data_IF_213762862342
#
_entry.id   IF_213762862342
#
_cell.length_a   1.000
_cell.length_b   1.000
_cell.length_c   1.000
_cell.angle_alpha   90.00
_cell.angle_beta   90.00
_cell.angle_gamma   90.00
#
_symmetry.space_group_name_H-M   'P 1'
#
loop_
_entity.id
_entity.type
_entity.pdbx_description
1 polymer ?
#
# COMPACT_ATOMS: atom_id res chain seq x y z
N UNK A 1 16.12 -16.37 -3.57
CA UNK A 1 15.42 -15.57 -5.58
C UNK A 1 13.85 -16.02 -5.17
N UNK A 2 13.84 -14.23 -5.42
CA UNK A 2 12.46 -13.61 -5.23
C UNK A 2 11.47 -14.45 -6.55
N UNK A 3 10.13 -14.50 -6.62
CA UNK A 3 9.45 -15.77 -7.44
C UNK A 3 8.45 -14.15 -8.10
N UNK A 4 8.71 -14.27 -9.61
CA UNK A 4 8.18 -13.20 -10.18
C UNK A 4 7.29 -13.45 -11.27
N UNK A 5 6.12 -13.35 -11.42
CA UNK A 5 5.35 -13.23 -12.67
C UNK A 5 5.04 -12.06 -13.51
N UNK A 6 5.04 -12.28 -14.84
CA UNK A 6 4.88 -11.18 -15.67
C UNK A 6 3.57 -11.25 -16.73
N UNK A 7 2.88 -10.08 -16.38
CA UNK A 7 1.61 -10.37 -17.33
C UNK A 7 1.59 -8.97 -18.48
N UNK A 8 1.36 -9.06 -19.29
CA UNK A 8 1.38 -8.54 -20.45
C UNK A 8 1.02 -8.84 -21.31
N UNK A 9 0.12 -8.01 -22.51
CA UNK A 9 -0.67 -8.77 -23.45
C UNK A 9 0.40 -8.93 -24.32
N UNK A 10 1.25 -7.84 -25.36
CA UNK A 10 1.77 -8.20 -26.06
C UNK A 10 3.16 -9.23 -26.07
N UNK A 11 3.06 -9.80 -27.10
CA UNK A 11 3.94 -11.04 -26.85
C UNK A 11 5.60 -10.62 -27.08
N UNK A 12 5.77 -9.71 -27.92
CA UNK A 12 7.07 -9.23 -27.86
C UNK A 12 7.70 -8.58 -26.51
N UNK A 13 6.73 -7.51 -26.28
CA UNK A 13 7.40 -7.06 -24.85
C UNK A 13 7.39 -8.01 -23.45
N UNK A 14 6.32 -8.86 -23.46
CA UNK A 14 6.32 -9.88 -22.40
C UNK A 14 7.47 -10.71 -22.36
N UNK A 15 7.80 -11.30 -23.64
CA UNK A 15 9.21 -11.96 -24.08
C UNK A 15 10.48 -11.31 -23.83
N UNK A 16 10.30 -9.91 -23.89
CA UNK A 16 11.44 -8.93 -24.08
C UNK A 16 11.82 -8.98 -22.58
N UNK A 17 10.73 -8.15 -21.68
CA UNK A 17 10.74 -8.23 -20.45
C UNK A 17 11.48 -10.23 -19.49
N UNK A 18 11.11 -11.07 -20.21
CA UNK A 18 11.54 -12.61 -19.53
C UNK A 18 13.03 -12.67 -20.12
N UNK A 19 13.61 -12.36 -21.08
CA UNK A 19 14.75 -12.40 -21.69
C UNK A 19 15.51 -11.87 -21.41
N UNK A 20 15.60 -10.04 -21.34
CA UNK A 20 16.57 -9.12 -21.62
C UNK A 20 16.46 -8.83 -20.44
N UNK A 21 15.40 -8.37 -19.24
CA UNK A 21 15.81 -8.29 -17.79
C UNK A 21 16.71 -9.60 -17.07
N UNK A 22 17.97 -9.00 -16.45
CA UNK A 22 19.00 -10.21 -15.68
C UNK A 22 18.32 -10.58 -14.40
N UNK A 23 16.81 -11.29 -14.67
CA UNK A 23 16.86 -11.73 -13.05
C UNK A 23 17.64 -12.13 -12.06
N UNK A 24 18.29 -13.46 -12.55
CA UNK A 24 19.16 -14.16 -11.88
C UNK A 24 19.86 -13.06 -11.09
N UNK A 25 20.60 -12.14 -11.79
CA UNK A 25 21.75 -11.05 -11.34
C UNK A 25 20.69 -10.04 -10.03
N UNK A 26 19.52 -10.21 -10.05
CA UNK A 26 18.54 -9.37 -9.13
C UNK A 26 17.86 -10.62 -8.51
N UNK A 27 18.52 -11.12 -7.88
CA UNK A 27 18.15 -12.51 -6.80
C UNK A 27 16.06 -12.17 -7.32
N UNK A 28 16.46 -12.64 -8.28
CA UNK A 28 14.51 -13.08 -8.59
C UNK A 28 14.83 -13.95 -10.06
N UNK A 29 13.44 -14.80 -10.32
CA UNK A 29 13.26 -15.63 -11.83
C UNK A 29 12.05 -15.70 -11.62
N UNK A 30 11.84 -15.57 -13.14
CA UNK A 30 10.57 -15.61 -13.86
C UNK A 30 9.76 -16.86 -13.41
N UNK A 31 8.77 -17.22 -12.60
CA UNK A 31 8.19 -18.38 -12.45
C UNK A 31 6.89 -18.28 -13.32
N UNK A 32 6.32 -17.50 -14.02
CA UNK A 32 5.47 -17.75 -14.96
C UNK A 32 4.96 -16.46 -15.67
N UNK A 33 4.43 -16.72 -16.89
CA UNK A 33 4.13 -15.34 -17.93
C UNK A 33 2.98 -16.01 -18.41
N UNK A 34 2.23 -14.64 -18.63
CA UNK A 34 0.36 -13.93 -19.01
C UNK A 34 0.13 -13.13 -19.84
N UNK A 35 -0.66 -13.71 -20.71
CA UNK A 35 -1.27 -12.23 -21.48
C UNK A 35 -1.95 -11.57 -21.30
N UNK A 36 -3.12 -11.77 -20.19
CA UNK A 36 -3.98 -10.70 -19.51
C UNK A 36 -4.06 -11.08 -17.95
N UNK A 37 -5.33 -10.27 -17.42
CA UNK A 37 -5.37 -10.03 -16.27
C UNK A 37 -5.92 -11.63 -15.11
N UNK A 38 -6.68 -12.62 -16.19
CA UNK A 38 -7.30 -13.78 -15.75
C UNK A 38 -6.43 -14.97 -15.58
N UNK A 39 -5.29 -14.86 -16.48
CA UNK A 39 -4.37 -15.77 -16.93
C UNK A 39 -3.24 -15.17 -15.44
N UNK A 40 -2.88 -14.00 -15.18
CA UNK A 40 -2.04 -13.97 -14.14
C UNK A 40 -3.08 -13.76 -12.99
N UNK A 41 -4.07 -13.91 -12.45
CA UNK A 41 -4.59 -14.52 -11.20
C UNK A 41 -4.88 -15.64 -11.43
N UNK A 42 -4.62 -16.81 -12.00
CA UNK A 42 -4.08 -18.21 -12.42
C UNK A 42 -3.04 -18.32 -12.12
N UNK A 43 -1.67 -18.05 -12.61
CA UNK A 43 -0.60 -17.90 -11.79
C UNK A 43 -0.08 -17.49 -9.96
N UNK A 44 -1.11 -16.31 -10.37
CA UNK A 44 -0.89 -15.80 -8.69
C UNK A 44 -1.11 -17.01 -7.71
N UNK A 45 -2.32 -17.69 -7.63
CA UNK A 45 -2.84 -18.73 -6.85
C UNK A 45 -2.04 -20.02 -7.32
N UNK A 46 -1.04 -20.55 -8.30
CA UNK A 46 -0.32 -21.51 -8.69
C UNK A 46 1.16 -21.35 -7.78
N UNK A 47 1.82 -20.06 -8.08
CA UNK A 47 3.18 -20.48 -7.96
C UNK A 47 3.32 -19.28 -6.35
N UNK A 48 2.23 -18.51 -6.15
CA UNK A 48 2.24 -17.69 -4.88
C UNK A 48 3.80 -16.53 -5.01
N UNK A 49 3.79 -15.79 -6.17
CA UNK A 49 4.86 -15.31 -6.72
C UNK A 49 4.79 -13.63 -5.36
N UNK A 50 6.29 -13.68 -5.38
CA UNK A 50 6.72 -12.54 -4.37
C UNK A 50 6.64 -10.82 -5.40
N UNK A 51 6.86 -11.05 -6.67
CA UNK A 51 6.58 -10.05 -7.44
C UNK A 51 5.98 -10.36 -8.44
N UNK A 52 4.96 -9.25 -8.71
CA UNK A 52 3.94 -9.09 -10.10
C UNK A 52 4.32 -7.82 -11.20
N UNK A 53 4.62 -8.54 -12.31
CA UNK A 53 4.97 -7.15 -13.24
C UNK A 53 3.59 -7.26 -14.38
N UNK A 54 2.79 -6.40 -13.77
CA UNK A 54 1.44 -6.14 -14.60
C UNK A 54 1.62 -4.35 -15.42
N UNK A 55 1.44 -5.06 -16.94
CA UNK A 55 0.68 -4.32 -17.89
C UNK A 55 -1.00 -3.54 -17.25
N UNK A 56 -0.74 -2.37 -17.24
CA UNK A 56 -2.23 -1.63 -17.38
C UNK A 56 -3.40 -2.01 -18.20
N UNK A 57 -3.22 -1.95 -19.66
CA UNK A 57 -3.98 -1.90 -20.39
C UNK A 57 -3.99 -3.24 -21.35
N UNK A 58 -4.58 -4.53 -20.66
CA UNK A 58 -4.59 -5.71 -21.31
C UNK A 58 -6.21 -6.08 -21.32
N UNK A 59 -6.20 -7.03 -22.88
CA UNK A 59 -8.09 -7.55 -23.11
C UNK A 59 -8.55 -8.38 -22.17
N UNK A 60 -9.45 -8.40 -21.64
CA UNK A 60 -10.05 -9.53 -21.03
C UNK A 60 -10.34 -8.95 -19.59
N UNK A 61 -9.07 -8.78 -18.76
CA UNK A 61 -8.96 -8.27 -17.51
C UNK A 61 -7.76 -7.57 -17.30
N UNK A 62 -8.03 -6.27 -17.04
CA UNK A 62 -6.49 -4.88 -16.81
C UNK A 62 -6.19 -5.30 -15.97
N UNK A 63 -5.14 -4.69 -15.69
CA UNK A 63 -4.04 -4.74 -14.42
C UNK A 63 -4.39 -4.49 -12.79
N UNK A 64 -5.44 -2.96 -12.93
CA UNK A 64 -5.71 -2.86 -11.41
C UNK A 64 -7.37 -3.90 -11.61
N UNK A 65 -7.86 -4.93 -12.35
CA UNK A 65 -8.74 -5.71 -12.33
C UNK A 65 -8.15 -6.54 -11.61
N UNK A 66 -7.05 -6.92 -11.59
CA UNK A 66 -6.61 -7.84 -11.69
C UNK A 66 -6.02 -7.81 -10.06
N UNK A 67 -5.15 -6.57 -10.04
CA UNK A 67 -4.57 -5.87 -8.88
C UNK A 67 -5.82 -6.28 -7.79
N UNK A 68 -6.99 -5.81 -8.19
CA UNK A 68 -8.30 -5.29 -7.55
C UNK A 68 -8.74 -6.83 -6.46
N UNK A 69 -8.75 -7.87 -7.40
CA UNK A 69 -9.23 -9.36 -7.62
C UNK A 69 -8.62 -10.21 -6.37
N UNK A 70 -7.04 -9.84 -6.68
CA UNK A 70 -5.82 -11.19 -6.09
C UNK A 70 -5.36 -10.25 -4.91
N UNK A 71 -5.38 -8.91 -4.65
CA UNK A 71 -4.87 -8.07 -3.59
C UNK A 71 -4.99 -8.00 -2.05
N UNK A 72 -6.92 -9.38 -2.10
CA UNK A 72 -7.15 -9.44 -0.87
C UNK A 72 -6.35 -10.77 -0.32
N UNK A 73 -6.04 -11.78 -1.26
CA UNK A 73 -6.11 -13.05 -1.21
C UNK A 73 -4.37 -13.67 -1.20
N UNK A 74 -4.16 -12.47 -1.70
CA UNK A 74 -2.71 -12.99 -2.00
C UNK A 74 -1.15 -11.98 -1.63
N UNK A 75 -0.47 -12.14 -1.77
CA UNK A 75 0.40 -11.44 -1.06
C UNK A 75 2.07 -11.52 -2.03
N UNK A 76 2.48 -10.06 -3.00
CA UNK A 76 2.92 -10.24 -3.50
C UNK A 76 3.10 -8.27 -3.68
N UNK A 77 4.40 -8.28 -4.29
CA UNK A 77 4.60 -6.45 -4.68
C UNK A 77 3.88 -6.31 -6.22
N UNK A 78 3.09 -5.76 -5.97
CA UNK A 78 3.32 -5.68 -7.66
C UNK A 78 3.84 -4.26 -8.35
N UNK A 79 3.76 -3.92 -9.32
CA UNK A 79 4.85 -3.29 -10.45
C UNK A 79 4.06 -3.18 -11.25
N UNK A 80 3.63 -2.15 -11.70
CA UNK A 80 3.16 -1.65 -12.74
C UNK A 80 3.56 -0.73 -13.92
N UNK A 81 3.27 -1.54 -15.41
CA UNK A 81 4.06 -1.25 -16.55
C UNK A 81 2.97 -0.14 -17.19
N UNK A 82 3.23 0.79 -18.08
CA UNK A 82 2.23 2.07 -18.73
C UNK A 82 2.56 2.42 -19.69
N UNK A 83 1.78 2.27 -20.62
CA UNK A 83 2.39 2.57 -22.32
C UNK A 83 2.04 4.22 -22.16
N UNK A 84 1.22 4.85 -21.08
CA UNK A 84 0.64 6.42 -21.05
C UNK A 84 0.92 6.58 -19.99
N UNK A 85 1.63 8.34 -19.83
CA UNK A 85 1.97 9.08 -18.78
C UNK A 85 0.24 9.87 -18.22
N UNK A 86 -0.13 8.93 -18.09
CA UNK A 86 -2.15 9.08 -17.25
C UNK A 86 -1.67 9.30 -16.12
N UNK A 87 -1.97 10.67 -15.35
CA UNK A 87 -2.08 11.17 -14.44
C UNK A 87 -2.85 10.27 -13.46
N UNK A 88 -4.62 9.55 -14.23
CA UNK A 88 -5.00 9.25 -13.35
C UNK A 88 -4.71 7.73 -13.07
N UNK A 89 -4.03 7.01 -13.86
CA UNK A 89 -3.10 5.75 -13.84
C UNK A 89 -2.16 6.01 -12.54
N UNK A 90 -1.58 7.12 -12.19
CA UNK A 90 -0.72 7.49 -11.68
C UNK A 90 -1.28 7.07 -10.13
N UNK A 91 -2.19 7.54 -10.10
CA UNK A 91 -3.22 7.97 -9.13
C UNK A 91 -3.66 6.59 -8.32
N UNK A 92 -3.86 6.05 -9.25
CA UNK A 92 -4.54 4.62 -8.82
C UNK A 92 -3.97 3.88 -8.77
N UNK A 93 -2.02 3.61 -9.23
CA UNK A 93 -1.11 3.14 -8.59
C UNK A 93 -0.70 3.10 -7.36
N UNK A 94 -1.25 4.92 -7.01
CA UNK A 94 -0.62 4.91 -5.32
C UNK A 94 -1.83 4.40 -4.65
N UNK A 95 -2.57 4.30 -5.05
CA UNK A 95 -3.80 4.15 -4.40
C UNK A 95 -3.89 2.96 -3.84
N UNK A 96 -3.36 2.02 -4.93
CA UNK A 96 -3.47 0.41 -4.39
C UNK A 96 -2.13 0.40 -3.67
N UNK A 97 -0.98 1.47 -3.51
CA UNK A 97 0.22 0.77 -2.65
C UNK A 97 1.35 0.24 -3.86
N UNK A 98 0.83 0.53 -5.02
CA UNK A 98 2.06 -0.29 -6.41
C UNK A 98 3.44 0.06 -5.94
N UNK A 99 4.58 -0.81 -5.61
CA UNK A 99 5.93 -0.48 -5.44
C UNK A 99 6.60 0.24 -6.72
N UNK A 100 5.99 0.49 -8.29
CA UNK A 100 7.03 0.68 -8.77
C UNK A 100 5.98 1.30 -10.02
N UNK A 101 5.98 1.93 -10.57
CA UNK A 101 5.05 2.70 -12.09
C UNK A 101 6.23 3.22 -13.35
N UNK A 102 6.16 2.13 -13.87
CA UNK A 102 7.54 2.23 -14.94
C UNK A 102 6.68 2.44 -16.14
N UNK A 103 7.48 3.54 -17.11
CA UNK A 103 6.54 4.20 -18.29
C UNK A 103 7.29 3.16 -19.48
N UNK A 104 6.37 2.44 -20.29
CA UNK A 104 7.33 2.69 -21.83
C UNK A 104 7.99 3.51 -22.68
N UNK A 105 8.82 3.18 -23.25
CA UNK A 105 9.71 2.89 -22.87
C UNK A 105 10.28 2.24 -21.94
N UNK A 106 10.73 0.71 -21.79
CA UNK A 106 11.14 0.26 -20.24
C UNK A 106 12.73 1.04 -20.28
N UNK A 107 13.26 1.63 -19.13
CA UNK A 107 14.79 1.42 -18.77
C UNK A 107 15.30 0.65 -17.95
N UNK A 108 16.58 -0.06 -18.00
CA UNK A 108 17.14 -0.71 -17.00
C UNK A 108 17.25 -0.33 -15.71
N UNK A 109 17.70 0.87 -15.54
CA UNK A 109 17.89 1.82 -14.79
C UNK A 109 16.61 1.60 -13.27
N UNK A 110 15.04 2.27 -13.94
CA UNK A 110 14.41 2.20 -13.53
C UNK A 110 13.24 0.71 -12.99
N UNK A 111 13.69 -0.40 -13.75
CA UNK A 111 13.47 -1.80 -13.45
C UNK A 111 13.80 -2.24 -12.28
N UNK A 112 15.83 -2.01 -12.03
CA UNK A 112 16.08 -2.02 -11.39
C UNK A 112 15.78 -1.83 -9.66
N UNK A 113 15.15 -0.51 -10.08
CA UNK A 113 15.09 0.62 -9.05
C UNK A 113 13.71 0.05 -7.99
N UNK A 114 12.41 -0.23 -9.46
CA UNK A 114 11.14 -0.95 -8.80
C UNK A 114 11.45 -2.41 -8.12
N UNK A 115 12.19 -3.26 -8.85
CA UNK A 115 12.39 -4.22 -8.40
C UNK A 115 13.29 -4.84 -6.83
N UNK A 116 14.27 -3.69 -6.52
CA UNK A 116 14.89 -3.47 -5.11
C UNK A 116 13.93 -2.59 -4.26
N UNK A 117 12.59 -1.72 -4.59
CA UNK A 117 11.82 -1.31 -3.75
C UNK A 117 11.12 -2.68 -3.44
N UNK A 118 10.52 -3.39 -4.46
CA UNK A 118 9.74 -4.70 -4.59
C UNK A 118 10.18 -5.77 -3.73
N UNK A 119 11.37 -5.82 -3.13
CA UNK A 119 12.17 -6.72 -2.70
C UNK A 119 12.29 -6.52 -0.79
N UNK A 120 12.66 -5.35 -0.92
CA UNK A 120 12.48 -4.47 0.57
C UNK A 120 11.23 -4.92 0.89
N UNK A 121 9.97 -4.51 0.27
CA UNK A 121 8.75 -4.88 0.96
C UNK A 121 8.58 -6.43 1.37
N UNK A 122 8.86 -6.99 0.68
CA UNK A 122 8.82 -8.45 0.81
C UNK A 122 9.76 -8.88 1.85
N UNK A 123 10.62 -8.44 1.78
CA UNK A 123 11.73 -8.69 3.61
C UNK A 123 10.68 -8.29 4.68
N UNK A 124 10.34 -6.43 4.60
CA UNK A 124 9.75 -5.98 5.50
C UNK A 124 8.31 -7.28 6.40
N UNK A 125 7.82 -7.14 4.81
CA UNK A 125 6.71 -8.21 5.19
C UNK A 125 6.64 -9.68 5.88
N UNK A 126 7.60 -10.31 5.25
CA UNK A 126 8.23 -11.84 5.60
C UNK A 126 9.10 -11.64 7.05
N UNK A 127 9.23 -9.99 7.53
CA UNK A 127 9.81 -10.16 8.60
C UNK A 127 8.68 -10.39 9.53
N UNK A 128 7.81 -9.14 9.27
CA UNK A 128 6.33 -9.50 9.89
C UNK A 128 5.45 -10.58 10.17
N UNK A 129 5.72 -11.81 9.43
CA UNK A 129 5.20 -12.67 9.07
C UNK A 129 6.28 -13.58 10.42
N UNK A 130 7.32 -13.57 9.85
CA UNK A 130 8.10 -14.75 10.72
C UNK A 130 8.82 -14.30 12.43
N UNK A 131 8.20 -13.28 12.72
CA UNK A 131 8.18 -13.14 14.09
C UNK A 131 7.11 -13.56 14.42
N UNK A 132 6.87 -14.50 15.03
CA UNK A 132 5.70 -15.01 15.94
C UNK A 132 4.82 -14.21 16.81
N UNK A 133 4.31 -13.72 16.23
CA UNK A 133 3.49 -12.34 17.04
C UNK A 133 2.55 -13.09 17.96
N UNK A 134 2.37 -13.20 19.01
CA UNK A 134 1.51 -13.90 19.88
C UNK A 134 0.50 -12.85 19.63
N UNK A 135 -0.87 -13.37 19.99
CA UNK A 135 -1.91 -12.39 20.39
C UNK A 135 -1.82 -11.18 21.43
N UNK A 136 -0.90 -11.50 22.22
CA UNK A 136 -0.31 -10.17 22.39
C UNK A 136 0.43 -9.21 21.83
N UNK A 137 0.91 -9.75 21.30
CA UNK A 137 1.67 -8.56 20.10
C UNK A 137 1.07 -7.96 18.88
N UNK A 138 0.14 -8.96 18.74
CA UNK A 138 -1.06 -8.20 17.76
C UNK A 138 -2.18 -7.24 18.76
N UNK A 139 -2.70 -7.28 20.09
CA UNK A 139 -3.10 -6.70 20.64
C UNK A 139 -2.55 -5.35 21.19
N UNK A 140 -1.18 -5.72 21.18
CA UNK A 140 -0.46 -4.31 21.93
C UNK A 140 0.39 -3.30 20.13
N UNK A 141 -0.55 -3.83 18.88
CA UNK A 141 0.57 -3.47 17.95
C UNK A 141 -0.39 -1.78 17.73
N UNK A 142 0.78 -0.75 17.80
CA UNK A 142 -0.19 0.52 17.66
C UNK A 142 0.98 1.42 16.43
N UNK A 143 -0.04 1.76 15.35
CA UNK A 143 0.50 2.46 14.25
C UNK A 143 0.92 3.93 14.49
N UNK A 144 1.24 4.07 15.90
CA UNK A 144 1.75 5.60 16.23
C UNK A 144 2.47 5.07 17.25
N UNK A 145 3.45 4.37 17.68
CA UNK A 145 3.80 4.19 18.71
C UNK A 145 5.68 5.10 18.38
N UNK A 146 5.74 5.41 17.29
CA UNK A 146 7.00 6.07 16.69
C UNK A 146 6.79 7.58 17.23
N UNK A 147 5.29 8.05 16.78
CA UNK A 147 4.90 9.52 17.55
C UNK A 147 4.13 9.72 18.53
N UNK A 148 4.56 8.32 19.66
CA UNK A 148 4.21 8.63 20.77
C UNK A 148 4.92 9.10 22.31
N UNK A 149 6.23 8.97 21.70
CA UNK A 149 7.15 8.73 22.43
C UNK A 149 7.75 10.17 23.21
N UNK A 150 7.07 11.55 22.64
CA UNK A 150 7.74 12.80 23.26
C UNK A 150 6.59 13.25 22.51
N UNK A 151 5.53 14.76 23.87
CA UNK A 151 4.69 15.50 23.37
C UNK A 151 5.23 16.35 22.36
N UNK A 152 4.47 16.75 21.38
CA UNK A 152 4.87 17.58 20.20
C UNK A 152 4.58 18.70 21.10
N UNK A 153 5.50 19.65 21.00
CA UNK A 153 6.06 21.12 21.71
C UNK A 153 5.09 21.94 21.12
N UNK A 154 5.65 21.80 19.42
CA UNK A 154 4.88 23.11 18.59
C UNK A 154 3.54 23.46 19.01
N UNK A 155 2.99 24.58 19.32
CA UNK A 155 1.51 24.98 19.39
C UNK A 155 0.66 24.36 18.31
N UNK A 156 1.21 25.53 17.08
CA UNK A 156 0.53 24.84 15.71
C UNK A 156 0.15 23.62 14.97
N UNK A 157 1.46 22.97 15.43
CA UNK A 157 1.57 21.44 15.30
C UNK A 157 0.71 20.56 16.07
N UNK A 158 0.18 20.85 17.45
CA UNK A 158 -0.73 20.80 18.47
C UNK A 158 -2.18 20.78 17.70
N UNK A 159 -2.74 22.17 17.24
CA UNK A 159 -3.93 22.40 16.87
C UNK A 159 -4.01 21.69 15.20
N UNK A 160 -3.14 21.31 14.94
CA UNK A 160 -3.61 20.23 13.42
C UNK A 160 -3.49 18.96 13.58
N UNK A 161 -2.64 18.29 15.11
CA UNK A 161 -3.32 17.29 15.48
C UNK A 161 -4.90 17.07 16.62
N UNK A 162 -5.02 18.17 16.96
CA UNK A 162 -6.50 18.30 17.32
C UNK A 162 -7.46 18.38 16.45
N UNK A 163 -7.15 18.77 15.48
CA UNK A 163 -8.48 18.96 14.09
C UNK A 163 -8.36 17.48 13.58
N UNK A 164 -7.42 16.98 13.90
CA UNK A 164 -7.35 15.36 13.57
C UNK A 164 -8.48 14.23 14.11
N UNK A 165 -8.02 14.47 15.64
CA UNK A 165 -8.35 13.65 16.81
C UNK A 165 -10.06 14.03 16.73
N UNK A 166 -10.26 15.38 16.09
CA UNK A 166 -11.74 15.84 16.89
C UNK A 166 -12.99 15.28 15.03
N UNK A 167 -12.06 15.59 13.92
CA UNK A 167 -12.28 15.16 12.71
C UNK A 167 -11.89 13.84 11.72
N UNK A 168 -11.20 13.15 12.17
CA UNK A 168 -10.61 11.80 11.56
C UNK A 168 -11.70 10.79 10.67
N UNK A 169 -13.07 11.10 11.03
CA UNK A 169 -13.99 10.36 10.84
C UNK A 169 -14.58 10.99 9.24
N UNK A 170 -14.38 12.19 9.40
CA UNK A 170 -14.96 12.95 8.33
C UNK A 170 -13.65 12.69 6.96
N UNK A 171 -14.62 13.58 5.84
CA UNK A 171 -13.02 13.77 4.75
C UNK A 171 -12.80 15.36 5.28
N UNK A 172 -11.66 15.39 5.56
CA UNK A 172 -10.73 16.07 6.08
C UNK A 172 -9.63 16.34 4.63
N UNK A 173 -9.30 17.20 4.90
CA UNK A 173 -7.52 17.79 3.37
C UNK A 173 -7.26 19.13 4.20
N UNK A 174 -5.86 19.29 3.52
CA UNK A 174 -5.29 20.18 4.12
C UNK A 174 -5.61 21.60 3.76
N UNK A 175 -6.91 21.64 2.76
CA UNK A 175 -7.34 23.02 2.50
C UNK A 175 -8.05 23.57 3.79
N UNK A 176 -8.77 22.48 4.38
CA UNK A 176 -9.53 22.57 5.52
C UNK A 176 -8.94 23.49 6.75
N UNK A 177 -7.01 22.87 7.25
CA UNK A 177 -7.23 23.87 7.94
C UNK A 177 -5.64 24.89 7.43
N UNK A 178 -6.00 25.25 5.85
CA UNK A 178 -5.68 26.62 5.70
C UNK A 178 -6.68 27.16 5.98
N UNK A 179 -7.91 27.60 5.47
CA UNK A 179 -9.02 27.96 6.10
C UNK A 179 -9.33 28.23 7.36
N UNK A 180 -8.69 26.95 7.94
CA UNK A 180 -9.27 27.05 9.93
C UNK A 180 -8.15 27.78 10.64
N UNK A 181 -6.99 27.56 10.07
CA UNK A 181 -5.47 28.50 10.38
C UNK A 181 -5.21 30.14 10.09
N UNK A 182 -6.15 29.94 8.56
CA UNK A 182 -5.29 31.39 8.27
C UNK A 182 -3.82 31.24 7.79
N UNK A 183 -3.22 29.79 7.69
CA UNK A 183 -1.69 29.43 7.10
C UNK A 183 -1.65 28.94 5.82
N UNK A 184 -0.61 29.65 4.84
CA UNK A 184 0.06 28.84 3.61
C UNK A 184 -0.04 27.13 3.70
N UNK A 185 -0.36 26.65 2.93
CA UNK A 185 -0.56 25.46 2.74
C UNK A 185 0.89 24.71 2.50
N UNK A 186 1.93 25.25 2.64
CA UNK A 186 3.50 24.95 2.53
C UNK A 186 3.88 25.27 4.11
N UNK A 187 3.45 26.30 4.81
CA UNK A 187 4.02 26.34 5.49
C UNK A 187 3.85 25.51 6.46
N UNK A 188 2.19 24.84 6.48
CA UNK A 188 1.73 23.79 7.11
C UNK A 188 2.18 22.89 7.58
N UNK A 189 2.31 22.52 5.96
CA UNK A 189 3.00 20.72 5.86
C UNK A 189 4.29 20.82 6.15
N UNK A 190 5.67 22.26 6.09
CA UNK A 190 6.59 21.96 6.95
C UNK A 190 6.75 21.89 8.16
N UNK A 191 5.50 22.51 8.77
CA UNK A 191 5.11 23.16 10.10
C UNK A 191 5.19 21.57 11.08
N UNK A 192 4.32 20.59 10.57
CA UNK A 192 3.86 19.38 10.49
C UNK A 192 4.58 18.21 10.93
N UNK A 193 5.52 18.60 9.60
CA UNK A 193 6.53 17.56 9.35
C UNK A 193 7.87 17.81 10.17
N UNK A 194 8.39 18.65 10.35
CA UNK A 194 9.40 19.05 11.32
C UNK A 194 8.95 19.23 12.86
N UNK A 195 7.37 18.94 13.23
CA UNK A 195 7.15 19.03 14.93
C UNK A 195 6.93 16.96 14.54
N UNK A 196 6.28 16.57 14.06
CA UNK A 196 5.99 14.84 13.72
C UNK A 196 6.57 14.29 13.20
N UNK A 197 7.59 14.42 12.37
CA UNK A 197 7.92 13.75 11.99
C UNK A 197 7.40 12.72 10.16
N UNK A 198 6.79 13.24 10.08
CA UNK A 198 5.59 12.65 8.61
C UNK A 198 4.84 13.89 8.49
N UNK A 199 4.05 13.39 7.16
CA UNK A 199 3.21 14.49 6.53
C UNK A 199 2.01 14.37 7.27
N UNK A 200 1.00 15.45 7.21
CA UNK A 200 -0.43 15.35 7.83
C UNK A 200 -0.80 14.04 6.97
N UNK A 201 -1.17 14.17 5.80
CA UNK A 201 -1.86 12.75 5.37
C UNK A 201 -1.67 11.36 5.69
N UNK A 202 -0.27 11.28 5.75
CA UNK A 202 0.21 9.78 6.74
C UNK A 202 -0.29 9.90 7.98
N UNK A 203 0.18 11.09 8.94
CA UNK A 203 -0.16 11.09 10.50
C UNK A 203 -1.98 10.48 10.28
N UNK A 204 -2.72 11.17 9.64
CA UNK A 204 -3.96 10.65 9.61
C UNK A 204 -4.60 9.43 9.54
N UNK A 205 -3.86 8.94 7.50
CA UNK A 205 -4.16 7.68 7.72
C UNK A 205 -3.71 7.19 8.68
N UNK A 206 -2.36 6.93 9.70
CA UNK A 206 -2.19 5.92 10.24
C UNK A 206 -3.21 6.09 12.02
N UNK A 207 -4.08 7.57 12.06
CA UNK A 207 -4.37 7.45 13.18
C UNK A 207 -6.08 7.03 12.90
N UNK A 208 -6.43 7.05 11.63
CA UNK A 208 -7.60 6.07 11.12
C UNK A 208 -7.33 4.53 11.80
N UNK A 209 -5.93 4.29 10.57
CA UNK A 209 -5.82 2.78 10.95
C UNK A 209 -5.68 2.44 12.87
N UNK A 210 -5.40 3.28 13.40
CA UNK A 210 -5.08 3.09 14.57
C UNK A 210 -6.76 2.39 15.36
N UNK A 211 -7.32 3.53 14.79
CA UNK A 211 -9.20 3.85 15.34
C UNK A 211 -9.66 2.15 14.93
N UNK A 212 -9.14 1.92 13.74
CA UNK A 212 -9.79 0.88 13.37
C UNK A 212 -9.35 -0.47 14.26
N UNK A 213 -8.12 -0.45 14.47
CA UNK A 213 -7.70 -1.32 15.11
C UNK A 213 -8.24 -1.58 16.29
N UNK A 214 -8.77 -0.51 16.99
CA UNK A 214 -9.51 0.07 18.51
C UNK A 214 -10.75 -1.12 18.29
N UNK A 215 -11.33 -0.77 16.80
CA UNK A 215 -12.51 -1.16 16.62
C UNK A 215 -12.79 -2.87 16.25
N UNK A 216 -11.74 -2.77 15.70
CA UNK A 216 -11.50 -4.74 15.60
C UNK A 216 -11.59 -5.65 16.98
N UNK A 217 -10.68 -5.00 17.56
CA UNK A 217 -10.33 -5.41 18.86
C UNK A 217 -11.26 -5.90 19.63
N UNK A 218 -12.76 -4.93 19.66
CA UNK A 218 -14.14 -4.63 20.42
C UNK A 218 -14.68 -5.92 19.67
N UNK A 219 -14.37 -6.08 18.70
CA UNK A 219 -15.10 -7.55 17.87
C UNK A 219 -16.66 -7.31 17.49
N UNK A 220 -17.22 -6.08 17.50
CA UNK A 220 -18.77 -6.16 17.13
C UNK A 220 -19.24 -5.46 15.55
N UNK A 221 -18.40 -5.36 15.09
CA UNK A 221 -18.46 -4.24 13.91
C UNK A 221 -17.83 -5.58 12.27
N UNK A 222 -18.53 -5.33 11.25
CA UNK A 222 -18.17 -5.35 10.14
C UNK A 222 -16.82 -4.62 10.11
N UNK A 223 -16.25 -5.39 9.00
CA UNK A 223 -14.43 -4.60 8.55
C UNK A 223 -15.36 -3.34 7.40
N UNK A 224 -16.42 -3.31 7.02
CA UNK A 224 -16.70 -2.71 5.86
C UNK A 224 -17.01 -1.24 7.13
N UNK A 225 -17.96 -1.94 8.53
CA UNK A 225 -18.22 -0.48 8.93
C UNK A 225 -16.83 0.23 9.63
N UNK A 226 -16.60 -0.71 9.88
CA UNK A 226 -14.94 0.11 10.68
C UNK A 226 -14.16 0.75 9.55
N UNK A 227 -13.98 0.58 7.88
CA UNK A 227 -13.63 1.30 7.19
C UNK A 227 -14.31 2.62 6.81
N UNK A 228 -15.58 2.60 7.19
CA UNK A 228 -16.49 3.81 7.51
C UNK A 228 -15.92 4.25 8.74
N UNK A 229 -16.14 4.07 9.93
CA UNK A 229 -16.29 4.52 11.38
C UNK A 229 -14.47 5.16 11.19
N UNK A 230 -13.93 4.41 11.12
CA UNK A 230 -12.28 4.53 10.79
C UNK A 230 -11.72 6.02 10.14
N UNK A 231 -13.43 6.51 9.17
CA UNK A 231 -13.05 7.95 8.42
C UNK A 231 -11.54 7.67 7.21
N UNK A 232 -11.60 6.34 6.77
CA UNK A 232 -11.35 5.72 5.49
C UNK A 232 -11.92 6.09 4.53
N UNK A 233 -13.65 5.65 4.77
CA UNK A 233 -14.88 5.01 4.06
C UNK A 233 -14.76 4.31 2.79
N UNK A 234 -14.14 4.29 1.96
CA UNK A 234 -13.83 3.04 0.67
C UNK A 234 -13.01 2.41 1.20
N UNK A 235 -13.87 0.57 1.23
CA UNK A 235 -13.17 0.11 1.60
C UNK A 235 -12.08 -0.61 1.27
N UNK A 236 -11.91 -0.61 -0.37
CA UNK A 236 -10.66 -0.84 -1.11
C UNK A 236 -9.72 0.50 -0.65
N UNK A 237 -9.49 1.40 -0.34
CA UNK A 237 -8.59 2.38 0.28
C UNK A 237 -8.27 1.89 1.67
N UNK A 238 -9.51 1.62 2.08
CA UNK A 238 -8.91 1.27 3.64
C UNK A 238 -8.14 -0.14 3.51
N UNK A 239 -8.00 -1.38 2.32
CA UNK A 239 -7.39 -2.15 2.47
C UNK A 239 -5.88 -2.13 2.46
N UNK A 240 -5.76 -1.09 1.33
CA UNK A 240 -4.50 -0.55 0.98
C UNK A 240 -4.05 0.34 2.45
N UNK A 241 -4.35 1.34 2.48
CA UNK A 241 -3.93 1.77 3.78
C UNK A 241 -3.59 0.82 4.73
N UNK A 242 -4.35 -0.02 5.00
CA UNK A 242 -4.28 -1.18 6.57
C UNK A 242 -2.84 -1.74 6.46
N UNK A 243 -3.01 -2.36 5.01
CA UNK A 243 -2.26 -3.33 4.38
C UNK A 243 -0.11 -2.17 4.82
N UNK A 244 -0.06 -1.52 3.76
CA UNK A 244 0.81 -0.47 3.94
C UNK A 244 1.37 -0.39 5.34
N UNK A 245 0.56 -0.19 6.22
CA UNK A 245 0.52 0.34 7.98
C UNK A 245 1.07 -1.34 9.00
N UNK A 246 0.52 -2.42 8.39
CA UNK A 246 0.51 -3.46 9.24
C UNK A 246 1.24 -4.58 8.70
N UNK A 247 1.08 -4.40 7.35
CA UNK A 247 1.76 -5.48 6.78
C UNK A 247 0.80 -7.10 5.91
N UNK A 248 0.00 -6.65 6.43
CA UNK A 248 -1.48 -7.70 6.17
C UNK A 248 -2.56 -6.55 5.84
N UNK A 249 -3.31 -7.65 5.50
CA UNK A 249 -5.09 -7.66 5.49
C UNK A 249 -5.69 -7.55 6.86
N UNK A 250 -7.01 -6.83 6.91
CA UNK A 250 -7.66 -6.39 7.89
C UNK A 250 -8.55 -7.78 8.36
N UNK A 251 -8.86 -8.64 7.41
CA UNK A 251 -8.96 -10.10 7.68
C UNK A 251 -8.29 -11.13 7.81
N UNK A 252 -7.04 -10.64 7.97
CA UNK A 252 -5.74 -11.46 7.92
C UNK A 252 -5.52 -10.93 9.56
N UNK A 253 -5.77 -10.14 9.96
CA UNK A 253 -5.28 -9.24 11.06
C UNK A 253 -6.12 -10.30 12.50
N UNK A 254 -7.65 -9.85 11.96
CA UNK A 254 -8.71 -10.12 12.24
C UNK A 254 -8.98 -11.53 12.91
N UNK A 255 -8.43 -12.40 11.96
CA UNK A 255 -8.54 -13.89 12.12
C UNK A 255 -7.15 -14.13 13.14
N UNK A 256 -6.00 -13.10 13.08
CA UNK A 256 -4.62 -13.35 14.58
C UNK A 256 -5.48 -12.98 15.68
N UNK A 257 -6.36 -12.50 15.90
CA UNK A 257 -6.88 -11.70 17.06
C UNK A 257 -7.72 -12.45 17.74
N UNK A 258 -8.65 -13.34 16.93
CA UNK A 258 -10.10 -13.80 17.47
C UNK A 258 -9.56 -15.38 17.69
N UNK A 259 -8.40 -16.20 16.69
CA UNK A 259 -7.62 -17.19 17.55
C UNK A 259 -6.84 -17.18 19.14
#
# INVERSE_FOLDING_TARGET
MYKVIIVEDEDIIRKGLVYSVPWAEMDCSVVGEAANGIEGLELIREHNPDIAVIDINMPIMDGFQMLESSYEQYNYAPIILSGYSDFEYAKRAIHYGVKGYLLKPLNMTDMKEAIRLAKRECEIRNAWISHQKTKEDWESTSVLKDFQKQPVEDRLARRMLEYIFENYQQKIVMQDLVDHLNYSEAFLNRKFKDAVGTTFNDYLNRYRIQKALEMIRQGDLPIQDIAWKSGIGDYKYFRVVFRKYLGCSPKEYMKEISS
#
